data_IF_360672184549
#
_entry.id   IF_360672184549
#
_cell.length_a   1.000
_cell.length_b   1.000
_cell.length_c   1.000
_cell.angle_alpha   90.00
_cell.angle_beta   90.00
_cell.angle_gamma   90.00
#
_symmetry.space_group_name_H-M   'P 1'
#
loop_
_entity.id
_entity.type
_entity.pdbx_description
1 polymer ?
#
# COMPACT_ATOMS: atom_id res chain seq x y z
N UNK A 1 11.31 -23.53 6.84
CA UNK A 1 10.40 -23.07 6.19
C UNK A 1 10.00 -23.01 4.54
N UNK A 2 9.40 -24.16 4.23
CA UNK A 2 9.01 -24.01 2.38
C UNK A 2 7.97 -23.27 2.49
N UNK A 3 8.33 -22.35 1.18
CA UNK A 3 7.24 -21.71 1.01
C UNK A 3 6.88 -22.26 -0.66
N UNK A 4 5.62 -22.17 -1.06
CA UNK A 4 4.82 -22.79 -1.71
C UNK A 4 4.66 -22.09 -3.00
N UNK A 5 5.05 -22.40 -4.05
CA UNK A 5 4.46 -21.42 -4.87
C UNK A 5 3.29 -20.17 -5.15
N UNK A 6 2.28 -21.21 -4.74
CA UNK A 6 1.17 -20.52 -4.22
C UNK A 6 1.52 -19.18 -3.53
N UNK A 7 2.07 -19.81 -2.06
CA UNK A 7 2.28 -18.21 -0.80
C UNK A 7 2.99 -17.62 -1.74
N UNK A 8 4.11 -17.77 -2.29
CA UNK A 8 5.04 -16.31 -2.92
C UNK A 8 4.69 -15.70 -4.09
N UNK A 9 3.66 -16.24 -4.94
CA UNK A 9 2.78 -16.05 -5.76
C UNK A 9 1.91 -14.35 -5.41
N UNK A 10 1.33 -14.86 -3.92
CA UNK A 10 0.16 -13.99 -2.93
C UNK A 10 1.05 -12.78 -2.27
N UNK A 11 2.56 -13.07 -1.55
CA UNK A 11 3.29 -12.65 -1.33
C UNK A 11 3.98 -11.26 -2.27
N UNK A 12 4.36 -11.94 -3.21
CA UNK A 12 4.84 -11.06 -3.92
C UNK A 12 3.87 -10.42 -4.68
N UNK A 13 2.94 -10.21 -5.28
CA UNK A 13 1.47 -9.61 -5.45
C UNK A 13 0.95 -8.59 -4.26
N UNK A 14 1.42 -8.77 -2.61
CA UNK A 14 1.06 -8.29 -1.83
C UNK A 14 1.98 -6.90 -1.73
N UNK A 15 3.25 -7.31 -1.95
CA UNK A 15 4.60 -6.18 -2.25
C UNK A 15 4.22 -5.97 -3.52
N UNK A 16 3.97 -5.76 -4.80
CA UNK A 16 3.52 -5.18 -5.70
C UNK A 16 2.26 -4.63 -5.53
N UNK A 17 1.24 -4.93 -4.65
CA UNK A 17 0.40 -4.15 -4.56
C UNK A 17 0.47 -2.86 -3.32
N UNK A 18 1.02 -2.51 -2.67
CA UNK A 18 1.57 -1.74 -2.07
C UNK A 18 2.32 -1.02 -2.54
N UNK A 19 3.52 -1.43 -3.35
CA UNK A 19 4.38 -0.58 -3.72
C UNK A 19 3.35 0.32 -5.10
N UNK A 20 2.69 -0.12 -5.53
CA UNK A 20 2.07 0.87 -6.71
C UNK A 20 0.71 1.54 -6.08
N UNK A 21 0.26 0.96 -4.87
CA UNK A 21 -0.36 2.30 -4.45
C UNK A 21 -0.02 3.54 -3.74
N UNK A 22 1.32 3.20 -3.06
CA UNK A 22 2.33 4.30 -2.66
C UNK A 22 2.69 4.68 -3.67
N UNK A 23 2.59 4.40 -4.50
CA UNK A 23 3.63 5.16 -6.10
C UNK A 23 2.26 6.26 -6.56
N UNK A 24 0.81 5.51 -6.69
CA UNK A 24 0.18 6.16 -6.44
C UNK A 24 -0.44 7.45 -5.91
N UNK A 25 -0.13 7.21 -4.78
CA UNK A 25 -0.31 8.13 -3.59
C UNK A 25 0.69 9.24 -3.50
N UNK A 26 2.04 8.79 -3.87
CA UNK A 26 3.08 10.03 -4.57
C UNK A 26 2.81 10.88 -5.41
N UNK A 27 2.13 9.91 -6.64
CA UNK A 27 1.71 10.51 -7.92
C UNK A 27 0.96 11.58 -7.67
N UNK A 28 -0.16 11.49 -6.97
CA UNK A 28 -1.63 12.19 -6.52
C UNK A 28 -0.83 13.53 -6.03
N UNK A 29 -0.03 13.48 -4.55
CA UNK A 29 0.71 14.39 -3.86
C UNK A 29 0.96 15.03 -4.72
N UNK A 30 2.10 15.11 -6.04
CA UNK A 30 2.83 15.69 -6.74
C UNK A 30 2.31 16.40 -7.24
N UNK A 31 1.24 16.32 -7.99
CA UNK A 31 0.27 16.41 -9.02
C UNK A 31 -0.33 17.64 -8.09
N UNK A 32 -0.85 17.35 -6.97
CA UNK A 32 -1.77 18.28 -6.20
C UNK A 32 -0.67 19.33 -5.82
N UNK A 33 0.67 18.98 -5.17
CA UNK A 33 1.42 20.23 -5.21
C UNK A 33 1.76 20.90 -6.75
N UNK A 34 1.89 20.32 -7.19
CA UNK A 34 1.83 21.34 -8.61
C UNK A 34 1.16 22.76 -9.40
N UNK A 35 -0.12 21.37 -9.52
CA UNK A 35 -1.64 22.35 -9.69
C UNK A 35 -1.72 23.31 -8.33
N UNK A 36 -1.58 23.32 -6.94
CA UNK A 36 -1.82 24.40 -5.88
C UNK A 36 -0.50 24.35 -5.14
N UNK A 37 0.35 25.59 -5.48
CA UNK A 37 1.24 25.64 -5.08
C UNK A 37 1.63 26.03 -3.68
N UNK A 38 0.43 27.25 -3.10
CA UNK A 38 -0.37 27.24 -1.70
C UNK A 38 -0.88 26.27 -1.22
N UNK A 39 -0.86 25.83 0.23
CA UNK A 39 -1.79 25.27 0.72
C UNK A 39 -3.28 25.24 0.90
N UNK A 40 -4.33 24.24 0.22
CA UNK A 40 -5.13 24.44 0.38
C UNK A 40 -5.92 23.25 1.36
N UNK A 41 -7.00 23.47 2.20
CA UNK A 41 -7.49 22.29 2.52
C UNK A 41 -8.00 21.50 1.96
N UNK A 42 -8.81 21.36 0.86
CA UNK A 42 -9.14 20.70 0.19
C UNK A 42 -8.74 19.70 -0.09
N UNK A 43 -6.78 20.25 -0.63
CA UNK A 43 -6.04 18.91 -1.15
C UNK A 43 -5.64 18.78 -0.07
N UNK A 44 -5.28 19.01 1.54
CA UNK A 44 -5.06 18.16 2.54
C UNK A 44 -6.13 16.86 2.89
N UNK A 45 -7.14 16.84 2.66
CA UNK A 45 -8.66 16.02 2.30
C UNK A 45 -8.30 14.63 1.40
N UNK A 46 -8.25 15.25 -0.28
CA UNK A 46 -7.28 14.43 -0.85
C UNK A 46 -6.03 13.66 -0.27
N UNK A 47 -5.07 14.22 0.07
CA UNK A 47 -3.84 13.52 0.38
C UNK A 47 -4.40 12.72 1.39
N UNK A 48 -5.26 12.93 2.42
CA UNK A 48 -5.16 12.07 3.55
C UNK A 48 -6.44 10.62 3.32
N UNK A 49 -7.46 10.69 1.62
CA UNK A 49 -8.09 9.61 1.16
C UNK A 49 -7.08 8.97 0.70
N UNK A 50 -5.95 9.30 -0.16
CA UNK A 50 -4.90 8.41 -0.99
C UNK A 50 -3.70 8.13 0.27
N UNK A 51 -3.32 8.71 1.34
CA UNK A 51 -2.74 8.28 2.24
C UNK A 51 -3.75 6.79 2.83
N UNK A 52 -5.09 6.58 2.97
CA UNK A 52 -6.26 5.79 3.78
C UNK A 52 -5.93 4.97 2.66
N UNK A 53 -5.60 4.82 1.36
CA UNK A 53 -5.78 4.31 0.39
C UNK A 53 -4.17 2.85 0.59
N UNK A 54 -3.18 3.48 0.80
CA UNK A 54 -2.16 2.56 1.66
C UNK A 54 -2.23 2.08 2.54
N UNK A 55 -2.75 2.78 3.68
CA UNK A 55 -3.24 2.18 4.60
C UNK A 55 -3.60 0.92 4.39
N UNK A 56 -4.68 0.87 3.61
CA UNK A 56 -5.53 -0.28 3.64
C UNK A 56 -4.53 -1.40 2.51
N UNK A 57 -3.79 -0.61 2.19
CA UNK A 57 -2.85 -2.18 0.55
C UNK A 57 -1.78 -2.75 2.00
N UNK A 58 -1.36 -1.98 3.59
CA UNK A 58 -0.68 -2.38 3.73
C UNK A 58 -1.13 -3.05 4.69
N UNK A 59 -2.45 -3.03 5.47
CA UNK A 59 -3.35 -3.86 6.08
C UNK A 59 -3.00 -5.44 5.60
N UNK A 60 -3.73 -5.57 3.71
CA UNK A 60 -3.95 -6.73 3.45
C UNK A 60 -2.69 -7.11 3.32
N UNK A 61 -0.95 -6.72 3.19
CA UNK A 61 -0.16 -7.31 2.63
C UNK A 61 0.65 -7.80 4.45
N UNK A 62 0.22 -7.36 5.34
CA UNK A 62 0.08 -7.69 6.69
C UNK A 62 -0.77 -9.31 6.66
N UNK A 63 -1.69 -9.15 6.53
CA UNK A 63 -2.78 -9.95 6.46
C UNK A 63 -2.30 -11.70 5.80
N UNK A 64 -1.64 -11.55 4.98
CA UNK A 64 -1.10 -12.32 4.13
C UNK A 64 -0.10 -12.71 4.33
N UNK A 65 0.93 -12.04 4.46
CA UNK A 65 1.73 -11.92 5.63
C UNK A 65 1.77 -13.11 6.63
N UNK A 66 1.06 -12.73 7.70
CA UNK A 66 0.10 -13.55 8.47
C UNK A 66 -0.26 -15.16 8.47
N UNK A 67 -1.52 -14.96 7.60
CA UNK A 67 -1.33 -15.99 6.93
C UNK A 67 -0.54 -17.34 6.26
N UNK A 68 0.40 -16.62 5.69
CA UNK A 68 1.41 -17.44 4.81
C UNK A 68 2.18 -18.26 6.00
N UNK A 69 2.85 -17.23 7.12
CA UNK A 69 3.82 -17.40 8.04
C UNK A 69 3.51 -17.65 9.57
N UNK A 70 2.27 -17.53 10.09
CA UNK A 70 2.04 -18.17 11.31
C UNK A 70 1.86 -19.41 11.63
N UNK A 71 1.36 -20.33 10.32
CA UNK A 71 1.36 -21.70 10.49
C UNK A 71 2.69 -22.39 10.53
N UNK A 72 3.58 -21.74 9.91
CA UNK A 72 4.84 -22.28 9.74
C UNK A 72 5.67 -22.30 11.18
N UNK A 73 5.71 -21.31 11.99
CA UNK A 73 6.28 -20.79 13.06
C UNK A 73 5.72 -21.63 14.29
N UNK A 74 4.50 -22.00 13.96
CA UNK A 74 4.11 -22.74 15.17
C UNK A 74 4.30 -24.33 14.33
#
# INVERSE_FOLDING_TARGET
MDISQTEFLFQTMAIGMVLSIEGLNTAIEKMADFIHPDYHERIGFIKDIAAGAVFFAALTAIAIGLIIYIPKFI
#
